data_IF_786258695272
#
_entry.id   IF_786258695272
#
_cell.length_a   1.000
_cell.length_b   1.000
_cell.length_c   1.000
_cell.angle_alpha   90.00
_cell.angle_beta   90.00
_cell.angle_gamma   90.00
#
_symmetry.space_group_name_H-M   'P 1'
#
loop_
_entity.id
_entity.type
_entity.pdbx_description
1 polymer ?
#
# COMPACT_ATOMS: atom_id res chain seq x y z
N UNK A 1 -19.01 23.88 -13.90
CA UNK A 1 -18.98 22.69 -12.78
C UNK A 1 -18.37 21.05 -13.58
N UNK A 2 -19.04 20.70 -14.54
CA UNK A 2 -18.44 19.70 -15.39
C UNK A 2 -16.90 19.76 -15.53
N UNK A 3 -16.52 20.41 -16.00
CA UNK A 3 -14.84 20.89 -16.27
C UNK A 3 -13.89 20.82 -14.90
N UNK A 4 -14.21 20.82 -13.71
CA UNK A 4 -13.19 20.37 -12.77
C UNK A 4 -13.76 18.93 -12.09
N UNK A 5 -14.45 18.21 -12.33
CA UNK A 5 -14.45 16.85 -12.58
C UNK A 5 -13.67 16.11 -13.36
N UNK A 6 -13.09 16.10 -14.50
CA UNK A 6 -12.42 15.90 -15.29
C UNK A 6 -10.58 15.90 -14.97
N UNK A 7 -10.48 17.17 -14.39
CA UNK A 7 -9.23 17.50 -14.03
C UNK A 7 -8.39 16.52 -13.22
N UNK A 8 -9.17 15.95 -12.31
CA UNK A 8 -9.13 15.36 -10.88
C UNK A 8 -8.69 13.88 -11.22
N UNK A 9 -9.40 13.27 -12.30
CA UNK A 9 -9.81 11.79 -12.50
C UNK A 9 -9.06 10.92 -13.29
N UNK A 10 -8.12 11.89 -14.10
CA UNK A 10 -7.37 11.25 -15.11
C UNK A 10 -6.09 11.73 -14.85
N UNK A 11 -5.14 12.09 -14.52
CA UNK A 11 -3.68 12.62 -14.53
C UNK A 11 -2.90 12.68 -13.24
N UNK A 12 -3.11 11.19 -13.07
CA UNK A 12 -1.94 10.60 -11.63
C UNK A 12 -1.87 9.32 -11.78
N UNK A 13 -3.20 8.30 -12.14
CA UNK A 13 -2.61 6.67 -12.51
C UNK A 13 -1.33 6.16 -12.89
N UNK A 14 -0.92 6.69 -13.61
CA UNK A 14 0.24 5.99 -14.40
C UNK A 14 1.51 6.85 -14.04
N UNK A 15 1.24 7.85 -13.13
CA UNK A 15 2.51 7.98 -11.86
C UNK A 15 2.69 7.23 -10.78
N UNK A 16 1.57 6.68 -10.51
CA UNK A 16 1.41 5.70 -9.02
C UNK A 16 2.13 4.42 -9.74
N UNK A 17 1.65 3.77 -10.60
CA UNK A 17 2.22 2.79 -11.08
C UNK A 17 3.71 2.88 -11.64
N UNK A 18 4.09 4.32 -11.82
CA UNK A 18 6.10 4.15 -12.27
C UNK A 18 6.44 4.28 -10.72
N UNK A 19 5.64 4.69 -9.90
CA UNK A 19 6.50 4.43 -8.29
C UNK A 19 6.32 3.08 -7.32
N UNK A 20 5.64 2.55 -7.56
CA UNK A 20 5.38 1.33 -7.41
C UNK A 20 6.18 0.08 -7.87
N UNK A 21 6.73 0.33 -9.04
CA UNK A 21 7.66 -0.80 -9.44
C UNK A 21 9.31 -0.66 -8.69
N UNK A 22 10.02 0.28 -8.79
CA UNK A 22 11.21 0.68 -8.19
C UNK A 22 11.15 0.17 -6.77
N UNK A 23 9.78 0.02 -6.17
CA UNK A 23 9.92 -0.43 -4.93
C UNK A 23 10.31 -1.73 -4.80
N UNK A 24 9.56 -2.24 -5.19
CA UNK A 24 9.62 -4.15 -5.47
C UNK A 24 10.93 -4.42 -5.91
N UNK A 25 11.77 -3.51 -7.11
CA UNK A 25 13.04 -3.84 -7.63
C UNK A 25 13.93 -3.98 -6.06
N UNK A 26 13.81 -2.44 -5.67
CA UNK A 26 14.76 -2.57 -4.66
C UNK A 26 14.47 -3.25 -2.99
N UNK A 27 13.38 -3.76 -2.92
CA UNK A 27 12.90 -4.91 -2.08
C UNK A 27 13.57 -6.19 -2.16
N UNK A 28 13.95 -6.53 -3.78
CA UNK A 28 14.31 -7.76 -4.01
C UNK A 28 15.92 -7.88 -4.10
N UNK A 29 16.27 -6.94 -4.66
CA UNK A 29 17.74 -6.51 -4.59
C UNK A 29 17.92 -6.67 -2.93
N UNK A 30 17.27 -6.19 -2.24
CA UNK A 30 17.75 -5.68 -0.61
C UNK A 30 17.78 -7.47 0.01
N UNK A 31 16.50 -7.75 -0.78
CA UNK A 31 16.16 -9.21 -0.01
C UNK A 31 17.69 -10.48 -0.50
N UNK A 32 17.98 -10.26 -1.33
CA UNK A 32 19.19 -11.20 -2.18
C UNK A 32 20.52 -10.48 -1.59
N UNK A 33 20.58 -9.56 -1.71
CA UNK A 33 21.92 -9.10 -0.90
C UNK A 33 22.25 -9.47 0.64
N UNK A 34 21.08 -9.51 1.21
CA UNK A 34 20.83 -9.53 2.87
C UNK A 34 21.41 -11.22 2.58
N UNK A 35 20.56 -12.12 1.89
CA UNK A 35 21.27 -13.16 1.93
C UNK A 35 21.91 -14.46 1.84
N UNK A 36 22.79 -13.02 0.78
CA UNK A 36 24.49 -13.52 0.22
C UNK A 36 25.04 -13.13 1.50
N UNK A 37 24.96 -12.27 2.33
CA UNK A 37 25.41 -11.75 3.31
C UNK A 37 25.36 -12.86 4.91
N UNK A 38 23.97 -13.31 4.48
CA UNK A 38 24.05 -14.57 5.90
C UNK A 38 23.01 -13.78 6.79
N UNK A 39 22.06 -12.79 6.32
CA UNK A 39 21.34 -12.42 6.96
C UNK A 39 20.11 -12.69 6.70
N UNK A 40 19.65 -14.13 6.74
CA UNK A 40 18.28 -14.58 5.89
C UNK A 40 17.24 -14.45 6.88
N UNK A 41 17.66 -14.37 8.56
CA UNK A 41 16.09 -14.03 9.52
C UNK A 41 16.21 -13.09 10.13
N UNK A 42 17.60 -11.95 9.85
CA UNK A 42 17.55 -10.87 10.37
C UNK A 42 16.55 -10.30 10.87
N UNK A 43 16.20 -9.39 11.51
CA UNK A 43 14.66 -8.76 11.85
C UNK A 43 14.38 -7.21 10.93
N UNK A 44 16.14 -6.95 11.53
CA UNK A 44 16.14 -5.47 10.83
C UNK A 44 16.22 -5.14 8.93
N UNK A 45 16.42 -6.63 8.87
CA UNK A 45 16.64 -6.53 7.32
C UNK A 45 15.61 -7.02 6.77
N UNK A 46 14.83 -7.74 7.53
CA UNK A 46 12.65 -8.22 6.89
C UNK A 46 12.00 -7.07 7.05
N UNK A 47 12.34 -5.73 8.11
CA UNK A 47 12.01 -4.42 8.20
C UNK A 47 12.13 -3.92 7.21
N UNK A 48 13.86 -3.72 6.54
CA UNK A 48 13.98 -3.01 5.51
C UNK A 48 13.11 -3.69 4.28
N UNK A 49 13.09 -4.93 3.65
CA UNK A 49 12.88 -5.56 2.80
C UNK A 49 11.49 -5.47 2.69
N UNK A 50 10.65 -5.49 3.33
CA UNK A 50 9.16 -5.31 3.46
C UNK A 50 8.79 -3.90 3.51
N UNK A 51 9.67 -2.88 4.17
CA UNK A 51 9.53 -1.26 3.70
C UNK A 51 9.83 -1.05 2.15
N UNK A 52 10.84 -1.46 1.49
CA UNK A 52 10.86 -1.21 0.13
C UNK A 52 9.70 -2.26 -0.37
N UNK A 53 9.54 -3.31 -0.45
CA UNK A 53 8.65 -4.05 -1.48
C UNK A 53 7.04 -3.46 -0.70
N UNK A 54 6.73 -3.23 0.38
CA UNK A 54 4.94 -3.07 0.72
C UNK A 54 5.16 -1.45 0.26
N UNK A 55 5.57 -0.85 0.74
CA UNK A 55 5.52 0.87 1.03
C UNK A 55 6.59 1.72 0.27
N UNK A 56 6.91 1.30 -0.93
CA UNK A 56 7.81 1.86 -1.64
C UNK A 56 7.42 2.92 -2.71
N UNK A 57 6.46 2.71 -2.98
CA UNK A 57 5.18 3.75 -3.53
C UNK A 57 5.49 4.87 -3.23
N UNK A 58 4.92 4.92 -1.74
CA UNK A 58 4.48 5.56 -0.71
C UNK A 58 6.12 6.67 -0.49
N UNK A 59 6.78 5.81 0.38
CA UNK A 59 8.22 6.83 0.20
C UNK A 59 8.56 7.58 -0.78
N UNK A 60 8.60 6.84 -1.96
CA UNK A 60 8.93 7.65 -3.35
C UNK A 60 8.28 9.15 -3.37
N UNK A 61 6.93 8.69 -3.36
CA UNK A 61 5.12 9.83 -3.66
C UNK A 61 5.91 10.71 -2.60
N UNK A 62 6.17 10.26 -1.25
CA UNK A 62 6.23 11.64 -0.41
C UNK A 62 7.43 12.18 -0.47
N UNK A 63 8.95 11.20 -0.77
CA UNK A 63 9.84 12.45 -1.31
C UNK A 63 9.66 13.14 -2.66
N UNK A 64 8.73 12.76 -2.98
CA UNK A 64 9.12 13.53 -4.31
C UNK A 64 7.96 14.96 -4.01
N UNK A 65 6.69 14.77 -3.44
CA UNK A 65 5.84 15.42 -3.20
C UNK A 65 6.59 16.57 -1.58
N UNK A 66 7.38 16.26 -0.89
CA UNK A 66 8.16 17.08 -0.32
C UNK A 66 9.44 17.95 -1.05
N UNK A 67 9.97 17.09 -1.90
CA UNK A 67 11.00 17.98 -3.03
C UNK A 67 9.96 19.18 -4.20
N UNK A 68 8.71 19.01 -4.24
CA UNK A 68 7.80 20.01 -4.92
C UNK A 68 7.54 21.16 -4.04
N UNK A 69 7.16 20.92 -2.61
CA UNK A 69 7.33 21.92 -1.48
C UNK A 69 8.08 22.84 -1.39
N UNK A 70 9.32 22.01 -1.48
CA UNK A 70 11.00 22.96 -1.64
C UNK A 70 10.66 23.86 -2.47
N UNK A 71 10.11 23.40 -4.22
CA UNK A 71 10.13 24.71 -4.63
C UNK A 71 9.35 25.22 -5.48
N UNK A 72 8.06 25.53 -3.77
CA UNK A 72 7.13 26.72 -3.40
C UNK A 72 5.63 26.37 -4.19
N UNK A 73 4.95 25.49 -4.06
CA UNK A 73 3.66 24.91 -4.47
C UNK A 73 3.17 24.52 -3.18
N UNK A 74 2.52 26.20 -2.47
CA UNK A 74 0.99 25.99 -2.09
C UNK A 74 0.67 24.58 -0.87
N UNK A 75 0.45 24.60 0.21
CA UNK A 75 0.78 23.82 1.50
C UNK A 75 -1.38 23.60 1.71
N UNK A 76 -1.65 22.47 1.59
CA UNK A 76 -2.97 21.77 2.62
C UNK A 76 -3.26 20.76 2.08
N UNK A 77 -3.50 20.16 0.96
CA UNK A 77 -3.80 18.98 0.25
C UNK A 77 -2.62 17.84 0.20
N UNK A 78 -1.79 18.95 0.08
CA UNK A 78 -0.41 17.67 -0.16
C UNK A 78 0.35 17.25 0.70
N UNK A 79 -0.23 17.94 2.02
CA UNK A 79 0.65 18.15 3.74
C UNK A 79 -0.58 17.09 4.05
N UNK A 80 -1.80 17.03 3.86
CA UNK A 80 -2.61 16.13 4.53
C UNK A 80 -2.49 14.29 3.72
N UNK A 81 -2.42 15.01 2.46
CA UNK A 81 -1.46 13.49 1.80
C UNK A 81 -0.23 12.93 2.42
N UNK A 82 0.50 13.49 2.43
CA UNK A 82 1.59 13.29 3.34
C UNK A 82 1.77 12.78 4.73
N UNK A 83 0.48 13.41 5.54
CA UNK A 83 0.76 12.81 6.50
C UNK A 83 0.11 11.47 6.83
N UNK A 84 -1.19 11.39 5.44
CA UNK A 84 -2.09 10.35 5.56
C UNK A 84 -1.00 9.21 5.75
N UNK A 85 -0.10 9.17 4.42
CA UNK A 85 0.81 8.03 4.20
C UNK A 85 2.09 8.03 5.36
N UNK A 86 2.46 8.96 5.51
CA UNK A 86 3.69 8.53 6.68
C UNK A 86 2.67 8.22 8.29
N UNK A 87 1.40 7.84 8.57
CA UNK A 87 1.01 7.24 9.26
C UNK A 87 0.93 5.65 8.62
N UNK A 88 0.52 5.72 7.20
CA UNK A 88 0.61 4.45 6.49
C UNK A 88 1.66 3.75 6.55
N UNK A 89 3.21 4.26 6.28
CA UNK A 89 3.82 3.77 6.32
C UNK A 89 4.17 3.04 8.21
N UNK A 90 3.95 3.97 9.26
CA UNK A 90 4.45 3.93 10.64
C UNK A 90 3.82 2.72 11.39
N UNK A 91 2.47 2.48 10.77
CA UNK A 91 1.67 1.44 11.88
C UNK A 91 2.38 0.13 11.29
N UNK A 92 2.47 -0.33 9.97
CA UNK A 92 3.23 -1.45 9.83
C UNK A 92 4.22 -2.11 10.64
N UNK A 93 4.97 -0.48 10.53
CA UNK A 93 6.75 -1.00 10.98
C UNK A 93 6.25 -1.33 12.83
N UNK A 94 5.14 -0.10 13.89
CA UNK A 94 5.04 -0.33 14.98
C UNK A 94 4.22 -1.82 15.11
N UNK A 95 2.99 -2.70 14.15
CA UNK A 95 2.79 -3.50 14.27
C UNK A 95 4.06 -4.81 14.27
N UNK A 96 4.53 -4.76 13.12
CA UNK A 96 6.03 -5.89 13.26
C UNK A 96 6.81 -5.79 14.47
N UNK A 97 7.16 -4.80 15.31
CA UNK A 97 8.06 -4.61 15.86
C UNK A 97 7.37 -4.55 17.19
N UNK A 98 6.26 -4.85 17.43
CA UNK A 98 5.49 -4.96 18.71
C UNK A 98 5.20 -6.65 18.63
N UNK A 99 5.07 -7.40 17.18
CA UNK A 99 4.27 -8.26 17.44
C UNK A 99 5.89 -9.28 17.76
N UNK A 100 7.13 -9.17 16.90
CA UNK A 100 8.23 -9.66 17.41
C UNK A 100 8.28 -9.37 18.89
N UNK A 101 8.42 -8.28 19.46
CA UNK A 101 8.67 -7.90 20.95
C UNK A 101 7.12 -9.46 21.90
N UNK A 102 6.11 -9.15 21.57
CA UNK A 102 5.24 -10.14 22.23
C UNK A 102 5.15 -11.57 21.92
N UNK A 103 6.72 -12.21 21.29
CA UNK A 103 7.02 -13.66 20.49
C UNK A 103 6.23 -14.32 19.60
N UNK A 104 5.36 -13.12 18.61
CA UNK A 104 4.97 -13.71 17.46
C UNK A 104 5.65 -14.41 16.62
N UNK A 105 5.15 -16.25 16.51
CA UNK A 105 6.07 -16.39 15.23
C UNK A 105 6.03 -15.91 13.96
N UNK A 106 6.90 -14.87 13.64
CA UNK A 106 6.90 -13.95 12.30
C UNK A 106 6.80 -15.18 10.92
N UNK A 107 7.57 -16.25 11.33
CA UNK A 107 7.74 -16.90 10.12
C UNK A 107 6.33 -18.22 9.69
N UNK A 108 5.19 -18.39 11.00
CA UNK A 108 4.67 -19.36 10.66
C UNK A 108 3.06 -18.68 10.66
N UNK A 109 2.47 -19.70 10.86
CA UNK A 109 1.14 -19.00 10.65
C UNK A 109 0.34 -17.12 11.16
N UNK A 110 0.92 -17.14 12.39
CA UNK A 110 0.75 -16.18 13.25
C UNK A 110 1.21 -14.92 12.70
N UNK A 111 2.02 -14.54 12.45
CA UNK A 111 2.73 -13.76 11.28
C UNK A 111 2.33 -13.47 10.18
N UNK A 112 1.12 -13.64 9.43
CA UNK A 112 0.51 -13.52 8.44
C UNK A 112 0.02 -12.38 7.98
N UNK A 113 -0.34 -11.79 9.16
CA UNK A 113 -0.71 -10.02 9.10
C UNK A 113 -0.06 -9.10 8.67
N UNK A 114 1.36 -9.40 9.45
CA UNK A 114 2.17 -8.16 9.31
C UNK A 114 2.55 -8.11 7.88
N UNK A 115 2.77 -8.86 6.70
CA UNK A 115 3.19 -8.39 5.35
C UNK A 115 1.57 -7.90 4.70
N UNK A 116 0.94 -7.91 5.14
CA UNK A 116 -0.63 -7.72 4.79
C UNK A 116 -0.38 -6.07 5.42
N UNK A 117 -0.09 -5.41 6.18
CA UNK A 117 -0.35 -4.42 6.71
C UNK A 117 0.62 -3.62 5.79
N UNK A 118 2.00 -4.30 5.77
CA UNK A 118 2.69 -3.43 4.90
C UNK A 118 2.53 -3.31 3.58
N UNK A 119 2.14 -3.98 3.05
CA UNK A 119 1.28 -4.33 1.59
C UNK A 119 0.19 -3.45 1.27
N UNK A 120 -0.67 -3.26 2.52
CA UNK A 120 -2.34 -2.65 1.76
C UNK A 120 -2.97 -1.07 2.87
N UNK A 121 -1.52 -1.09 3.97
CA UNK A 121 -2.04 0.02 4.72
C UNK A 121 -2.37 0.95 3.90
N UNK A 122 -1.66 1.56 3.11
CA UNK A 122 -2.20 2.85 1.83
C UNK A 122 -3.51 2.61 1.42
N UNK A 123 -3.61 1.45 1.03
CA UNK A 123 -4.98 1.22 0.83
C UNK A 123 -6.39 1.38 1.24
N UNK A 124 -6.19 0.81 2.82
CA UNK A 124 -6.86 1.10 4.00
C UNK A 124 -7.34 2.67 3.95
N UNK A 125 -6.19 3.54 4.03
CA UNK A 125 -6.20 4.66 3.85
C UNK A 125 -6.91 5.56 3.26
N UNK A 126 -6.98 5.30 1.64
CA UNK A 126 -7.20 5.50 0.49
C UNK A 126 -9.05 5.07 0.83
N UNK A 127 -9.10 4.04 0.94
CA UNK A 127 -11.07 3.84 0.90
C UNK A 127 -11.59 4.23 1.79
N UNK A 128 -11.12 4.19 3.32
CA UNK A 128 -11.32 4.99 4.39
C UNK A 128 -11.52 7.01 4.08
N UNK A 129 -10.56 7.74 3.48
CA UNK A 129 -10.78 9.09 3.03
C UNK A 129 -11.05 9.05 1.88
N UNK A 130 -11.22 8.14 0.87
CA UNK A 130 -12.14 8.12 -0.24
C UNK A 130 -13.59 7.88 0.15
N UNK A 131 -13.82 7.41 1.22
CA UNK A 131 -15.38 7.05 1.72
C UNK A 131 -15.79 8.85 2.48
N UNK A 132 -14.80 9.02 3.20
CA UNK A 132 -15.04 10.55 3.81
C UNK A 132 -15.44 11.93 2.88
N UNK A 133 -14.65 11.58 1.30
CA UNK A 133 -14.58 12.19 0.24
C UNK A 133 -16.07 12.11 -0.41
N UNK A 134 -16.56 11.19 -0.60
CA UNK A 134 -18.25 11.13 -1.49
C UNK A 134 -19.28 11.28 -0.17
N UNK A 135 -18.98 11.16 1.47
CA UNK A 135 -19.70 12.02 1.73
C UNK A 135 -20.06 13.29 2.11
N UNK A 136 -18.84 13.85 1.77
CA UNK A 136 -18.80 15.44 2.14
C UNK A 136 -19.11 15.82 0.84
N UNK A 137 -19.07 15.26 -0.72
CA UNK A 137 -20.11 15.63 -1.67
C UNK A 137 -20.87 15.74 -2.12
N UNK A 138 -21.30 14.37 -1.70
CA UNK A 138 -22.97 14.05 -1.39
C UNK A 138 -23.63 14.65 -0.85
N UNK A 139 -23.18 15.03 0.57
CA UNK A 139 -24.02 15.94 1.91
C UNK A 139 -24.12 14.99 2.81
N UNK A 140 -24.21 13.46 2.62
CA UNK A 140 -24.62 12.56 3.42
C UNK A 140 -24.03 11.61 3.10
N UNK A 141 -24.05 10.26 4.83
CA UNK A 141 -23.83 9.40 4.67
C UNK A 141 -24.16 8.50 3.23
N UNK A 142 -25.68 8.36 3.87
CA UNK A 142 -26.28 7.46 2.70
C UNK A 142 -25.82 7.61 1.31
N UNK A 143 -25.86 8.85 0.26
CA UNK A 143 -25.60 8.92 -0.66
C UNK A 143 -24.18 8.35 -1.13
N UNK A 144 -23.46 8.81 0.19
CA UNK A 144 -21.52 8.90 -0.19
C UNK A 144 -21.55 7.20 0.07
N UNK A 145 -22.17 6.28 0.61
CA UNK A 145 -22.41 4.82 0.84
C UNK A 145 -22.59 4.59 -0.50
N UNK A 146 -24.16 5.17 -1.04
CA UNK A 146 -24.37 4.58 -2.27
C UNK A 146 -23.73 4.72 -3.25
N UNK A 147 -22.64 5.77 -3.39
CA UNK A 147 -21.88 6.12 -4.62
C UNK A 147 -20.68 5.14 -4.41
N UNK A 148 -20.17 5.25 -3.24
CA UNK A 148 -19.24 3.91 -2.94
C UNK A 148 -19.25 2.65 -3.33
N UNK A 149 -20.27 2.26 -3.41
CA UNK A 149 -20.74 0.50 -4.02
C UNK A 149 -21.00 1.06 -5.17
N UNK A 150 -20.98 1.65 -6.10
CA UNK A 150 -21.44 1.76 -7.29
C UNK A 150 -19.71 2.60 -7.85
N UNK A 151 -18.79 2.74 -7.49
CA UNK A 151 -17.42 3.23 -7.71
C UNK A 151 -16.28 2.02 -7.75
N UNK A 152 -15.71 1.89 -9.58
CA UNK A 152 -15.31 0.71 -9.72
C UNK A 152 -13.58 0.09 -9.16
N UNK A 153 -12.96 1.61 -8.50
CA UNK A 153 -11.94 1.94 -8.18
C UNK A 153 -12.26 1.06 -6.08
N UNK A 154 -13.18 1.78 -5.82
CA UNK A 154 -13.23 1.62 -4.25
C UNK A 154 -13.68 -0.06 -3.71
N UNK A 155 -14.52 -0.16 -4.80
CA UNK A 155 -15.00 -2.07 -4.61
C UNK A 155 -13.59 -2.58 -5.24
N UNK A 156 -12.80 -2.40 -6.30
CA UNK A 156 -11.84 -2.94 -6.29
C UNK A 156 -10.67 -2.93 -5.18
N UNK A 157 -10.89 -1.47 -4.68
CA UNK A 157 -9.69 -1.22 -3.50
C UNK A 157 -10.33 -2.44 -2.21
N UNK A 158 -11.37 -2.31 -1.92
CA UNK A 158 -12.22 -3.30 -0.87
C UNK A 158 -12.08 -4.72 -1.32
N UNK A 159 -12.07 -5.73 -2.04
CA UNK A 159 -11.67 -6.85 -2.68
C UNK A 159 -10.37 -7.32 -2.49
N UNK A 160 -9.61 -6.40 -2.86
CA UNK A 160 -8.04 -6.36 -2.50
C UNK A 160 -7.52 -6.53 -0.87
N UNK A 161 -8.46 -5.62 -0.21
CA UNK A 161 -8.53 -5.19 1.09
C UNK A 161 -8.94 -7.20 2.13
N UNK A 162 -9.59 -7.33 1.10
CA UNK A 162 -10.29 -8.73 1.94
C UNK A 162 -9.69 -9.82 1.69
N UNK A 163 -9.27 -10.00 0.23
CA UNK A 163 -8.62 -11.15 -0.34
C UNK A 163 -7.48 -11.69 -0.46
N UNK A 164 -6.25 -10.64 0.12
CA UNK A 164 -5.06 -10.30 0.19
C UNK A 164 -4.52 -11.33 1.47
N UNK A 165 -5.58 -11.18 2.41
CA UNK A 165 -5.03 -11.85 4.61
C UNK A 165 -5.58 -13.03 3.98
N UNK A 166 -6.68 -13.74 3.26
CA UNK A 166 -7.08 -14.36 3.07
C UNK A 166 -5.57 -15.33 2.11
N UNK A 167 -5.17 -15.14 0.82
CA UNK A 167 -4.69 -15.68 0.25
C UNK A 167 -3.06 -15.83 1.26
N UNK A 168 -2.76 -14.54 1.93
CA UNK A 168 -1.50 -14.92 2.99
C UNK A 168 -1.86 -15.49 4.21
N UNK A 169 -2.93 -15.75 4.48
CA UNK A 169 -3.00 -17.36 5.42
C UNK A 169 -3.51 -18.49 5.09
N UNK A 170 -3.87 -18.28 3.79
CA UNK A 170 -3.61 -19.68 2.91
C UNK A 170 -2.44 -20.29 2.38
N UNK A 171 -1.62 -19.68 2.48
CA UNK A 171 -0.35 -19.38 1.64
C UNK A 171 0.55 -20.03 3.37
N UNK A 172 0.70 -19.18 4.26
CA UNK A 172 0.89 -19.83 5.50
C UNK A 172 0.73 -21.56 6.09
N UNK A 173 -0.48 -21.57 6.16
CA UNK A 173 -1.59 -23.01 5.83
C UNK A 173 -0.98 -24.10 4.90
N UNK A 174 -0.29 -23.24 3.87
CA UNK A 174 0.06 -24.70 3.17
C UNK A 174 1.41 -24.71 2.85
N UNK A 175 2.12 -23.94 4.06
CA UNK A 175 3.55 -23.93 4.66
C UNK A 175 4.93 -23.30 4.05
N UNK A 176 4.09 -21.85 3.45
CA UNK A 176 5.04 -20.91 2.70
C UNK A 176 5.44 -20.07 3.96
N UNK A 177 7.00 -19.97 4.10
CA UNK A 177 7.18 -19.35 5.00
C UNK A 177 8.59 -18.24 4.66
N UNK A 178 8.61 -17.19 5.21
CA UNK A 178 9.35 -16.28 4.79
C UNK A 178 10.52 -16.62 5.20
N UNK A 179 11.63 -17.38 5.47
CA UNK A 179 13.06 -17.77 6.23
C UNK A 179 13.90 -17.11 5.23
N UNK A 180 13.91 -16.04 4.19
CA UNK A 180 15.10 -15.67 4.09
C UNK A 180 14.24 -14.29 3.53
N UNK A 181 14.96 -13.25 3.44
CA UNK A 181 15.03 -12.00 2.36
C UNK A 181 13.94 -11.97 1.33
N UNK A 182 14.65 -12.37 0.65
CA UNK A 182 14.13 -13.07 -0.83
C UNK A 182 13.04 -13.22 -0.67
N UNK A 183 12.32 -14.18 0.23
CA UNK A 183 10.73 -14.96 0.32
C UNK A 183 10.13 -13.85 1.28
N UNK A 184 10.54 -12.82 1.85
CA UNK A 184 10.05 -11.71 2.61
C UNK A 184 9.98 -10.54 1.61
N UNK A 185 10.52 -10.38 0.80
CA UNK A 185 10.23 -9.74 -0.26
C UNK A 185 9.36 -9.78 -1.40
N UNK A 186 9.49 -11.02 -1.84
CA UNK A 186 8.90 -11.71 -2.60
C UNK A 186 6.83 -11.89 -2.43
N UNK A 187 6.72 -12.10 -0.59
CA UNK A 187 5.91 -12.53 -0.11
C UNK A 187 4.83 -10.95 -0.12
N UNK A 188 6.07 -10.18 0.20
CA UNK A 188 5.19 -8.47 0.61
C UNK A 188 5.38 -7.79 -1.12
N UNK A 189 5.48 -8.30 -2.10
CA UNK A 189 5.81 -7.55 -3.74
C UNK A 189 3.93 -8.63 -4.05
N UNK A 190 3.87 -10.10 -3.78
CA UNK A 190 2.64 -10.23 -4.28
C UNK A 190 1.41 -10.26 -3.46
N UNK A 191 1.47 -9.70 -2.29
CA UNK A 191 0.68 -9.14 -1.28
C UNK A 191 0.10 -7.66 -1.94
N UNK A 192 1.29 -7.09 -2.37
CA UNK A 192 1.08 -5.44 -2.71
C UNK A 192 0.21 -5.72 -3.96
N UNK A 193 -0.82 -5.81 -3.69
CA UNK A 193 -1.69 -5.28 -5.11
C UNK A 193 -2.25 -4.28 -5.34
N UNK A 194 -1.78 -3.31 -4.71
CA UNK A 194 -2.06 -1.54 -4.43
C UNK A 194 -1.93 -1.39 -6.18
N UNK A 195 -1.55 -1.23 -6.93
CA UNK A 195 -1.77 -1.36 -8.11
C UNK A 195 -3.00 -1.76 -8.92
N UNK A 196 -4.23 -2.46 -8.59
CA UNK A 196 -5.18 -3.05 -9.40
C UNK A 196 -6.12 -1.75 -9.55
N UNK A 197 -6.56 -1.24 -8.30
CA UNK A 197 -7.59 0.26 -8.03
C UNK A 197 -7.08 1.23 -9.00
N UNK A 198 -6.10 1.94 -9.12
CA UNK A 198 -5.08 2.22 -10.93
C UNK A 198 -5.56 1.75 -11.71
N UNK A 199 -5.37 0.52 -11.79
CA UNK A 199 -5.38 -0.24 -13.45
C UNK A 199 -6.88 -0.48 -13.76
N UNK A 200 -7.71 -0.30 -12.43
CA UNK A 200 -9.21 -0.35 -12.89
C UNK A 200 -9.61 0.87 -13.37
N UNK A 201 -9.07 1.97 -12.58
CA UNK A 201 -9.73 3.51 -13.11
C UNK A 201 -9.09 3.76 -14.41
N UNK A 202 -7.95 3.61 -14.57
CA UNK A 202 -7.62 3.83 -15.95
C UNK A 202 -8.45 3.01 -17.41
N UNK A 203 -8.88 1.66 -16.80
CA UNK A 203 -9.28 0.93 -17.87
C UNK A 203 -10.93 1.67 -18.38
N UNK A 204 -11.29 1.98 -16.87
CA UNK A 204 -13.01 2.35 -16.90
C UNK A 204 -13.09 3.54 -17.13
N UNK A 205 -12.15 4.82 -17.28
CA UNK A 205 -11.86 5.89 -18.03
C UNK A 205 -11.45 5.92 -19.64
N UNK A 206 -11.15 4.56 -19.85
CA UNK A 206 -10.81 4.65 -21.68
C UNK A 206 -12.14 3.99 -22.15
N UNK A 207 -13.10 3.58 -21.41
CA UNK A 207 -14.47 3.19 -22.11
C UNK A 207 -15.26 3.91 -22.10
N UNK A 208 -15.28 4.89 -21.43
CA UNK A 208 -15.81 6.23 -21.55
C UNK A 208 -16.12 7.06 -22.79
#
# INVERSE_FOLDING_TARGET
MEKKEEELEGEGFDELLRYTFPGYILGLIAGIFLDIQGYQTNPFGQWIVRTLAGEGESILEGLYSIRQHLEGAAGSMAQAYGWGKFFGITIPWIIDAASRMAGVDVYGIQGFYIPYFYALSDQIGANISGLVYLKRIEGSWSAGIYRYIHHPVMLTSIAVILLVPLGLLSARILGFSPTTQTFTAFETIVANLCWLPPVVGWMAQKRK
#
